data_IF_378420816098
#
_entry.id   IF_378420816098
#
_cell.length_a   1.000
_cell.length_b   1.000
_cell.length_c   1.000
_cell.angle_alpha   90.00
_cell.angle_beta   90.00
_cell.angle_gamma   90.00
#
_symmetry.space_group_name_H-M   'P 1'
#
loop_
_entity.id
_entity.type
_entity.pdbx_description
1 polymer ?
#
# COMPACT_ATOMS: atom_id res chain seq x y z
N UNK A 1 16.93 -17.05 15.00
CA UNK A 1 16.67 -17.73 15.47
C UNK A 1 15.41 -18.37 16.11
N UNK A 2 14.56 -17.82 16.01
CA UNK A 2 13.11 -18.06 16.69
C UNK A 2 12.67 -19.03 15.55
N UNK A 3 12.84 -19.36 14.57
CA UNK A 3 12.50 -19.95 13.54
C UNK A 3 13.61 -21.39 13.54
N UNK A 4 14.23 -21.31 13.85
CA UNK A 4 15.04 -22.30 13.85
C UNK A 4 15.03 -23.24 15.21
N UNK A 5 14.51 -22.47 16.35
CA UNK A 5 13.75 -23.20 17.46
C UNK A 5 12.85 -23.36 17.52
N UNK A 6 11.99 -23.78 16.04
CA UNK A 6 10.93 -24.12 15.23
C UNK A 6 9.67 -23.04 16.29
N UNK A 7 9.50 -22.06 16.83
CA UNK A 7 8.40 -21.19 16.89
C UNK A 7 7.95 -20.63 15.74
N UNK A 8 6.98 -20.33 15.44
CA UNK A 8 5.77 -19.13 14.89
C UNK A 8 6.86 -17.97 15.42
N UNK A 9 6.81 -17.46 14.22
CA UNK A 9 7.12 -15.69 14.18
C UNK A 9 6.03 -14.82 13.32
N UNK A 10 6.13 -13.55 14.60
CA UNK A 10 4.99 -12.53 14.04
C UNK A 10 5.67 -11.26 13.65
N UNK A 11 6.35 -10.71 12.94
CA UNK A 11 7.33 -9.46 12.45
C UNK A 11 6.75 -8.44 12.39
N UNK A 12 7.13 -7.28 12.88
CA UNK A 12 6.71 -5.88 12.42
C UNK A 12 6.95 -5.42 10.75
N UNK A 13 6.50 -5.02 10.26
CA UNK A 13 6.93 -4.52 9.06
C UNK A 13 7.97 -3.12 8.98
N UNK A 14 9.53 -3.23 7.98
CA UNK A 14 9.38 -3.91 6.99
C UNK A 14 9.57 -5.74 7.82
N UNK A 15 9.88 -6.59 7.07
CA UNK A 15 10.41 -7.66 7.30
C UNK A 15 11.90 -7.80 7.76
N UNK A 16 12.27 -6.97 6.33
CA UNK A 16 13.50 -7.41 5.83
C UNK A 16 14.13 -5.64 5.58
N UNK A 17 15.22 -5.23 5.13
CA UNK A 17 15.81 -3.91 4.14
C UNK A 17 16.10 -4.50 2.73
N UNK A 18 16.36 -5.82 3.05
CA UNK A 18 16.70 -6.22 1.59
C UNK A 18 16.05 -7.50 0.99
N UNK A 19 15.49 -7.50 -0.30
CA UNK A 19 14.49 -8.89 -0.55
C UNK A 19 15.54 -10.13 -0.29
N UNK A 20 16.63 -10.81 -0.40
CA UNK A 20 17.45 -11.67 -0.48
C UNK A 20 17.20 -12.41 1.06
N UNK A 21 17.25 -11.36 2.28
CA UNK A 21 17.42 -11.58 3.39
C UNK A 21 16.12 -12.55 3.93
N UNK A 22 14.66 -11.58 3.09
CA UNK A 22 13.19 -11.62 3.38
C UNK A 22 13.29 -13.47 2.93
N UNK A 23 13.57 -13.34 1.53
CA UNK A 23 13.77 -14.99 0.93
C UNK A 23 14.43 -15.99 1.85
N UNK A 24 15.60 -16.04 2.05
CA UNK A 24 15.98 -16.45 3.56
C UNK A 24 15.25 -17.54 4.47
N UNK A 25 14.54 -16.19 5.11
CA UNK A 25 13.29 -16.35 6.26
C UNK A 25 12.55 -16.86 5.65
N UNK A 26 11.90 -17.06 4.79
CA UNK A 26 10.98 -17.20 3.94
C UNK A 26 11.12 -19.15 3.48
N UNK A 27 12.55 -19.27 2.95
CA UNK A 27 12.57 -20.67 2.64
C UNK A 27 13.25 -21.17 4.65
N UNK A 28 13.63 -20.89 5.33
CA UNK A 28 13.84 -21.67 6.86
C UNK A 28 12.78 -21.69 7.43
N UNK A 29 11.50 -20.98 7.47
CA UNK A 29 10.31 -20.91 7.91
C UNK A 29 9.44 -22.19 7.20
N UNK A 30 9.68 -22.68 5.88
CA UNK A 30 8.97 -23.38 5.58
C UNK A 30 10.07 -24.55 5.30
N UNK A 31 11.61 -24.84 6.09
CA UNK A 31 11.77 -25.49 5.98
C UNK A 31 11.98 -26.29 7.39
N UNK A 32 11.29 -25.35 8.47
CA UNK A 32 10.96 -25.34 9.36
C UNK A 32 9.99 -26.42 9.93
N UNK A 33 9.26 -25.85 9.17
CA UNK A 33 7.34 -26.25 9.18
C UNK A 33 6.70 -25.19 10.48
N UNK A 34 7.20 -23.48 9.98
CA UNK A 34 6.73 -22.83 11.14
C UNK A 34 6.21 -21.36 10.49
N UNK A 35 5.15 -21.12 10.91
CA UNK A 35 4.56 -19.64 10.18
C UNK A 35 5.39 -19.09 10.51
N UNK A 36 5.83 -17.70 9.28
CA UNK A 36 6.41 -16.69 9.60
C UNK A 36 5.00 -15.66 9.21
N UNK A 37 4.56 -14.56 9.81
CA UNK A 37 3.75 -13.59 9.26
C UNK A 37 4.54 -12.26 9.69
N UNK A 38 4.10 -11.68 8.63
CA UNK A 38 4.18 -10.07 8.52
C UNK A 38 2.78 -9.47 9.14
N UNK A 39 3.62 -7.90 10.03
CA UNK A 39 2.46 -7.49 10.57
C UNK A 39 1.67 -6.11 9.16
N UNK A 40 1.38 -6.44 8.24
CA UNK A 40 0.31 -5.94 7.64
C UNK A 40 -0.74 -5.63 7.96
N UNK A 41 -0.84 -5.07 9.21
CA UNK A 41 -2.60 -4.76 9.65
C UNK A 41 -3.82 -3.93 8.92
N UNK A 42 -3.28 -3.23 8.12
CA UNK A 42 -3.97 -2.54 6.79
C UNK A 42 -4.96 -3.71 5.84
N UNK A 43 -4.32 -5.00 5.98
CA UNK A 43 -4.76 -5.65 5.03
C UNK A 43 -6.14 -6.63 6.25
N UNK A 44 -5.79 -6.55 7.37
CA UNK A 44 -7.40 -6.38 8.42
C UNK A 44 -8.02 -5.66 8.29
N UNK A 45 -8.10 -4.03 8.08
CA UNK A 45 -8.82 -3.47 8.04
C UNK A 45 -10.27 -3.49 7.28
N UNK A 46 -10.91 -3.54 7.94
CA UNK A 46 -13.04 -3.77 7.54
C UNK A 46 -13.04 -2.51 6.33
N UNK A 47 -12.35 -1.25 6.60
CA UNK A 47 -12.81 -0.51 5.27
C UNK A 47 -12.07 -0.92 3.87
N UNK A 48 -10.59 -1.53 3.95
CA UNK A 48 -10.16 -2.19 3.02
C UNK A 48 -10.56 -3.14 2.73
N UNK A 49 -11.44 -3.73 3.36
CA UNK A 49 -12.32 -5.15 2.91
C UNK A 49 -13.28 -4.79 2.00
N UNK A 50 -14.07 -3.99 2.51
CA UNK A 50 -15.33 -3.32 1.47
C UNK A 50 -15.10 -2.77 0.36
N UNK A 51 -14.15 -2.27 0.38
CA UNK A 51 -13.26 -1.37 -1.07
C UNK A 51 -13.13 -2.64 -1.60
N UNK A 52 -12.58 -3.36 -1.25
CA UNK A 52 -11.72 -4.88 -1.82
C UNK A 52 -13.43 -5.25 -2.63
N UNK A 53 -14.47 -5.36 -2.12
CA UNK A 53 -15.74 -6.57 -2.44
C UNK A 53 -16.04 -5.24 -3.46
N UNK A 54 -16.38 -3.71 -3.22
CA UNK A 54 -16.61 -3.17 -4.61
C UNK A 54 -15.84 -3.40 -5.98
N UNK A 55 -13.97 -3.62 -5.50
CA UNK A 55 -13.88 -4.07 -6.42
C UNK A 55 -14.11 -5.39 -7.51
N UNK A 56 -14.28 -6.54 -6.58
CA UNK A 56 -14.28 -7.94 -6.94
C UNK A 56 -15.58 -7.99 -7.34
N UNK A 57 -16.86 -7.30 -7.23
CA UNK A 57 -17.99 -7.51 -7.18
C UNK A 57 -18.09 -6.37 -8.67
N UNK A 58 -17.25 -6.15 -9.31
CA UNK A 58 -17.70 -5.45 -10.48
C UNK A 58 -18.38 -3.94 -10.49
N UNK A 59 -18.78 -3.54 -8.99
CA UNK A 59 -19.80 -2.32 -9.30
C UNK A 59 -19.07 -1.19 -9.22
N UNK A 60 -17.59 -1.20 -9.30
CA UNK A 60 -16.60 0.08 -10.18
C UNK A 60 -16.74 -0.14 -11.59
N UNK A 61 -16.78 -1.29 -11.80
CA UNK A 61 -16.27 -1.19 -13.60
C UNK A 61 -15.01 -1.85 -13.87
N UNK A 62 -14.73 -1.41 -14.75
CA UNK A 62 -12.84 -1.82 -15.21
C UNK A 62 -12.48 -0.87 -14.48
N UNK A 63 -11.28 -1.44 -13.66
CA UNK A 63 -10.58 -0.25 -12.52
C UNK A 63 -9.45 0.55 -13.70
N UNK A 64 -9.18 1.47 -13.75
CA UNK A 64 -8.55 2.22 -14.37
C UNK A 64 -7.09 2.90 -13.55
N UNK A 65 -7.32 3.41 -12.30
CA UNK A 65 -6.04 3.34 -12.15
C UNK A 65 -6.65 3.29 -9.90
N UNK A 66 -5.92 3.55 -9.12
CA UNK A 66 -5.34 3.76 -7.82
C UNK A 66 -4.68 4.95 -7.52
N UNK A 67 -5.23 5.80 -6.63
CA UNK A 67 -4.32 6.82 -5.94
C UNK A 67 -4.15 6.75 -4.54
N UNK A 68 -2.73 6.33 -3.92
CA UNK A 68 -2.78 6.36 -2.42
C UNK A 68 -2.05 7.57 -1.59
N UNK A 69 -2.54 8.15 -0.82
CA UNK A 69 -1.59 9.16 -0.02
C UNK A 69 -1.44 9.26 1.09
N UNK A 70 -0.34 8.60 2.35
CA UNK A 70 -0.16 8.71 3.61
C UNK A 70 0.69 9.88 3.73
N UNK A 71 0.58 11.03 4.65
CA UNK A 71 0.93 11.80 4.78
C UNK A 71 0.84 12.57 6.42
N UNK A 72 1.83 13.18 7.10
CA UNK A 72 1.25 13.46 7.79
C UNK A 72 3.06 14.39 9.02
N UNK A 73 2.70 15.20 9.44
CA UNK A 73 3.93 16.13 10.25
C UNK A 73 4.75 14.49 10.86
N UNK A 74 5.38 13.94 10.73
CA UNK A 74 5.33 12.55 11.22
C UNK A 74 7.11 12.93 12.38
N UNK A 75 7.22 12.08 12.71
CA UNK A 75 8.45 11.61 13.41
C UNK A 75 9.51 11.57 12.57
N UNK A 76 10.48 12.05 12.18
CA UNK A 76 11.84 11.90 11.67
C UNK A 76 12.28 10.33 12.01
N UNK A 77 13.22 9.08 11.23
CA UNK A 77 13.56 8.46 11.47
C UNK A 77 15.29 8.70 11.48
N UNK A 78 15.95 7.97 12.41
CA UNK A 78 17.46 8.65 11.81
C UNK A 78 18.06 7.27 10.92
N UNK A 79 17.57 6.28 10.84
CA UNK A 79 18.01 4.83 10.78
C UNK A 79 16.89 4.61 9.41
N UNK A 80 15.89 5.33 8.63
CA UNK A 80 15.42 4.82 7.54
C UNK A 80 14.77 5.98 7.32
N UNK A 81 13.85 5.97 5.76
CA UNK A 81 13.30 7.10 5.28
C UNK A 81 11.59 6.57 5.01
N UNK A 82 11.13 8.17 4.75
CA UNK A 82 9.81 8.01 4.55
C UNK A 82 8.91 6.62 3.59
N UNK A 83 9.85 6.32 2.74
CA UNK A 83 9.55 5.49 1.97
C UNK A 83 9.52 3.82 2.63
N UNK A 84 10.15 3.38 3.56
CA UNK A 84 10.64 2.36 4.45
C UNK A 84 9.28 2.40 5.61
N UNK A 85 9.07 3.73 6.03
CA UNK A 85 7.92 3.66 6.99
C UNK A 85 7.06 3.86 6.57
N UNK A 86 6.22 4.80 5.21
CA UNK A 86 4.72 4.75 5.28
C UNK A 86 4.44 3.89 4.10
N UNK A 87 5.30 3.67 2.47
CA UNK A 87 4.59 3.05 1.95
C UNK A 87 4.55 1.32 1.67
N UNK A 88 5.20 0.86 2.46
CA UNK A 88 4.69 -0.64 2.80
C UNK A 88 3.69 -0.73 3.57
N UNK A 89 2.56 0.12 3.45
CA UNK A 89 1.33 -0.12 4.16
C UNK A 89 0.56 -0.21 2.77
N UNK A 90 0.86 0.78 2.12
CA UNK A 90 -0.09 1.46 0.88
C UNK A 90 0.05 0.06 -0.15
N UNK A 91 1.74 -0.58 -0.31
CA UNK A 91 1.61 -0.76 -1.56
C UNK A 91 1.34 -2.65 -0.73
N UNK A 92 1.05 -2.85 0.26
CA UNK A 92 0.58 -3.90 0.83
C UNK A 92 -1.38 -3.77 0.39
N UNK A 93 -1.95 -2.80 0.27
CA UNK A 93 -3.22 -2.58 0.35
C UNK A 93 -3.63 -2.58 -1.07
N UNK A 94 -2.92 -1.90 -2.03
CA UNK A 94 -3.22 -1.66 -3.25
C UNK A 94 -2.60 -3.32 -3.81
N UNK A 95 -1.83 -4.36 -3.65
CA UNK A 95 -1.22 -5.60 -3.94
C UNK A 95 -2.56 -6.70 -3.33
N UNK A 96 -3.24 -6.22 -2.50
CA UNK A 96 -4.65 -6.79 -1.75
C UNK A 96 -6.07 -6.50 -2.65
N UNK A 97 -5.91 -5.61 -2.99
CA UNK A 97 -6.85 -4.76 -3.56
C UNK A 97 -7.14 -5.42 -5.21
N UNK A 98 -6.04 -5.48 -5.55
CA UNK A 98 -5.66 -5.40 -7.10
C UNK A 98 -5.72 -7.30 -6.72
N UNK A 99 -5.44 -7.98 -6.32
CA UNK A 99 -5.31 -9.33 -6.55
C UNK A 99 -4.13 -9.65 -7.55
N UNK A 100 -2.79 -8.94 -7.74
CA UNK A 100 -2.25 -8.52 -8.73
C UNK A 100 -0.88 -8.37 -8.56
N UNK A 101 0.32 -8.42 -9.09
CA UNK A 101 1.64 -8.17 -9.01
C UNK A 101 1.79 -7.07 -9.69
N UNK A 102 2.64 -6.02 -10.03
CA UNK A 102 2.93 -4.65 -10.78
C UNK A 102 4.38 -5.23 -11.52
N UNK A 103 3.79 -4.94 -12.82
CA UNK A 103 5.06 -5.16 -13.91
C UNK A 103 6.07 -4.20 -13.82
N UNK A 104 6.16 -3.18 -13.45
CA UNK A 104 7.03 -1.81 -13.61
C UNK A 104 6.76 -1.01 -12.30
N UNK A 105 7.85 -0.80 -11.68
CA UNK A 105 8.04 0.31 -10.41
C UNK A 105 8.90 1.40 -10.68
N UNK A 106 8.15 2.30 -10.40
CA UNK A 106 9.55 3.40 -10.46
C UNK A 106 8.87 4.52 -9.33
N UNK A 107 10.05 5.10 -8.52
CA UNK A 107 10.32 5.63 -7.58
C UNK A 107 10.81 6.73 -7.55
N UNK A 108 10.60 7.94 -6.55
CA UNK A 108 11.32 9.25 -6.51
C UNK A 108 11.11 10.01 -4.67
N UNK A 109 12.25 10.28 -4.66
CA UNK A 109 11.94 10.62 -3.48
C UNK A 109 13.00 12.40 -2.92
N UNK A 110 12.75 12.98 -2.16
CA UNK A 110 13.46 14.23 -1.89
C UNK A 110 13.77 14.53 -0.52
N UNK A 111 14.98 14.28 0.22
CA UNK A 111 15.65 14.64 1.25
C UNK A 111 15.41 16.19 1.76
N UNK A 112 14.57 16.38 2.40
CA UNK A 112 14.43 18.07 2.42
C UNK A 112 15.12 18.59 3.66
N UNK A 113 15.18 17.75 4.83
CA UNK A 113 15.17 17.83 6.44
C UNK A 113 16.72 17.27 6.80
N UNK A 114 17.10 16.44 6.08
CA UNK A 114 18.00 16.18 6.41
C UNK A 114 18.76 14.98 5.01
N UNK A 115 20.23 15.48 4.66
CA UNK A 115 21.02 14.79 3.63
C UNK A 115 20.85 13.55 3.74
N UNK A 116 20.25 12.61 2.47
CA UNK A 116 20.62 11.29 1.99
C UNK A 116 19.37 10.55 3.54
N UNK A 117 18.30 11.38 3.38
CA UNK A 117 17.12 10.91 4.11
C UNK A 117 16.00 11.09 3.43
N UNK A 118 15.09 10.46 2.57
CA UNK A 118 14.01 10.97 2.10
C UNK A 118 12.61 11.31 3.14
N UNK A 119 12.01 12.40 2.91
CA UNK A 119 11.30 12.67 4.01
C UNK A 119 9.90 13.41 2.86
N UNK A 120 9.68 12.58 1.76
CA UNK A 120 8.80 12.47 0.81
C UNK A 120 9.15 11.86 -0.01
N UNK A 121 8.32 10.94 -0.83
CA UNK A 121 8.58 10.36 -1.67
C UNK A 121 7.26 9.53 -2.18
N UNK A 122 7.43 9.60 -3.68
CA UNK A 122 6.37 8.70 -5.07
C UNK A 122 6.67 8.17 -5.24
N UNK A 123 5.74 7.02 -5.78
CA UNK A 123 6.16 5.66 -5.85
C UNK A 123 5.00 5.74 -7.32
N UNK A 124 5.36 5.10 -8.47
CA UNK A 124 4.68 4.46 -9.38
C UNK A 124 4.59 3.20 -10.14
N UNK A 125 3.70 2.55 -9.86
CA UNK A 125 3.18 1.25 -10.03
C UNK A 125 2.36 0.87 -11.26
N UNK A 126 2.81 0.08 -12.40
CA UNK A 126 1.95 -0.19 -13.16
C UNK A 126 1.67 -1.88 -13.16
N UNK A 127 0.83 -2.12 -12.87
CA UNK A 127 0.13 -3.56 -12.84
C UNK A 127 -0.36 -4.00 -14.50
N UNK A 128 -0.84 -5.77 -14.63
CA UNK A 128 -1.34 -5.68 -16.11
C UNK A 128 -2.83 -5.25 -16.13
N UNK A 129 -2.86 -5.26 -17.47
CA UNK A 129 -4.73 -4.71 -17.80
C UNK A 129 -4.75 -3.38 -17.94
N UNK A 130 -3.35 -2.71 -17.97
CA UNK A 130 -3.58 -0.90 -18.17
C UNK A 130 -4.07 -0.02 -16.56
N UNK A 131 -3.78 -1.25 -15.69
CA UNK A 131 -3.75 -0.41 -14.56
C UNK A 131 -2.67 -0.37 -13.67
N UNK A 132 -3.34 1.12 -13.66
CA UNK A 132 -1.53 1.99 -12.49
C UNK A 132 -2.23 2.16 -10.86
N UNK A 133 -0.90 2.54 -10.48
CA UNK A 133 -1.21 3.26 -9.07
C UNK A 133 -0.22 4.03 -8.57
N UNK A 134 -0.19 5.26 -7.90
CA UNK A 134 0.09 5.70 -7.27
C UNK A 134 0.66 6.12 -5.54
N UNK A 135 1.50 6.09 -5.31
CA UNK A 135 1.64 6.72 -4.02
C UNK A 135 2.20 7.21 -3.46
N UNK A 136 1.70 8.26 -2.87
CA UNK A 136 2.64 9.35 -2.15
C UNK A 136 2.87 9.26 -0.33
N UNK A 137 4.13 9.38 -0.48
CA UNK A 137 3.99 9.50 1.59
C UNK A 137 5.02 10.59 1.84
N UNK A 138 4.57 10.73 2.97
CA UNK A 138 5.75 12.45 3.23
C UNK A 138 5.57 12.24 5.02
N UNK A 139 6.85 12.83 5.48
CA UNK A 139 6.53 13.40 7.07
C UNK A 139 6.64 15.08 7.27
N UNK A 140 6.06 15.15 6.15
CA UNK A 140 6.64 16.92 5.95
C UNK A 140 4.80 17.34 5.64
N UNK A 141 3.57 17.06 5.52
CA UNK A 141 2.52 17.26 5.55
C UNK A 141 1.61 18.15 6.61
N UNK A 142 1.30 19.16 6.43
CA UNK A 142 0.59 19.78 8.00
C UNK A 142 -0.61 19.17 7.79
N UNK A 143 -1.42 18.08 7.30
CA UNK A 143 -2.42 17.18 7.63
C UNK A 143 -2.11 16.54 7.84
N UNK A 144 -2.35 15.42 8.63
CA UNK A 144 -2.96 14.18 8.30
C UNK A 144 -3.32 13.07 7.56
N UNK A 145 -3.39 12.41 6.39
CA UNK A 145 -3.36 12.13 5.38
C UNK A 145 -3.70 10.08 5.11
N UNK A 146 -4.83 9.49 5.40
CA UNK A 146 -4.77 8.22 4.70
C UNK A 146 -5.50 8.02 3.93
N UNK A 147 -5.48 8.27 2.58
CA UNK A 147 -6.80 8.19 1.66
C UNK A 147 -6.07 6.96 0.50
N UNK A 148 -7.30 6.62 -0.37
CA UNK A 148 -7.15 5.73 -1.14
C UNK A 148 -8.24 5.88 -2.24
N UNK A 149 -7.91 6.52 -3.40
CA UNK A 149 -9.24 6.79 -4.24
C UNK A 149 -8.92 5.62 -5.33
N UNK A 150 -9.92 4.97 -5.40
CA UNK A 150 -9.95 3.80 -6.73
C UNK A 150 -11.11 4.37 -7.39
N UNK A 151 -10.26 4.63 -9.20
CA UNK A 151 -11.06 5.20 -10.11
C UNK A 151 -11.45 4.09 -10.90
N UNK A 152 -12.79 3.85 -10.80
CA UNK A 152 -13.46 2.52 -12.03
C UNK A 152 -13.76 3.50 -13.56
N UNK A 153 -14.37 2.61 -14.68
CA UNK A 153 -15.40 2.98 -15.60
C UNK A 153 -16.55 2.91 -15.47
N UNK A 154 -17.56 2.63 -14.09
CA UNK A 154 -18.88 2.75 -13.71
C UNK A 154 -19.03 3.82 -12.71
N UNK A 155 -17.91 3.64 -11.54
CA UNK A 155 -18.00 4.51 -10.15
C UNK A 155 -16.67 4.14 -9.66
N UNK A 156 -16.68 5.12 -9.12
CA UNK A 156 -15.07 5.51 -8.34
C UNK A 156 -15.48 5.51 -6.68
N UNK A 157 -14.77 5.10 -6.14
CA UNK A 157 -14.88 5.00 -4.60
C UNK A 157 -13.52 6.22 -3.97
N UNK A 158 -13.45 6.43 -2.56
CA UNK A 158 -12.47 6.90 -1.49
C UNK A 158 -12.92 6.61 -0.51
N UNK A 159 -11.60 5.84 0.09
CA UNK A 159 -11.49 5.34 1.55
C UNK A 159 -10.95 6.11 1.98
N UNK A 160 -11.17 6.86 3.51
CA UNK A 160 -10.52 7.52 4.35
C UNK A 160 -10.30 7.26 5.48
N UNK A 161 -8.90 7.06 5.97
CA UNK A 161 -8.92 5.90 7.55
C UNK A 161 -8.72 6.69 8.61
N UNK A 162 -8.53 8.22 8.31
CA UNK A 162 -8.81 9.26 9.14
C UNK A 162 -9.95 9.39 9.85
N UNK A 163 -11.26 9.05 8.90
CA UNK A 163 -12.52 9.49 9.46
C UNK A 163 -13.36 8.58 10.51
N UNK A 164 -13.85 8.80 10.96
CA UNK A 164 -14.45 8.43 12.80
C UNK A 164 -15.66 7.41 12.09
N UNK A 165 -16.31 8.03 10.65
CA UNK A 165 -17.55 7.45 10.06
C UNK A 165 -17.43 7.63 8.84
N UNK A 166 -18.25 7.05 7.78
CA UNK A 166 -18.31 6.81 6.43
C UNK A 166 -16.74 6.59 6.19
N UNK A 167 -15.78 6.02 6.46
CA UNK A 167 -14.45 5.91 5.95
C UNK A 167 -14.13 5.15 4.20
N UNK A 168 -15.85 4.81 3.50
CA UNK A 168 -16.01 4.84 2.44
C UNK A 168 -16.82 5.41 1.23
N UNK A 169 -16.52 6.20 0.87
CA UNK A 169 -18.12 6.94 0.14
C UNK A 169 -17.54 6.46 -1.85
N UNK A 170 -18.85 6.36 -2.08
CA UNK A 170 -18.75 5.16 -3.78
C UNK A 170 -19.36 7.06 -4.14
N UNK A 171 -19.18 7.15 -5.19
CA UNK A 171 -19.35 8.33 -6.41
C UNK A 171 -19.42 7.37 -7.41
N UNK A 172 -21.13 7.97 -7.84
CA UNK A 172 -21.90 7.16 -8.89
C UNK A 172 -21.40 8.10 -10.12
N UNK A 173 -20.28 7.93 -10.67
CA UNK A 173 -19.20 9.09 -11.47
C UNK A 173 -18.45 7.79 -12.68
N UNK A 174 -18.98 7.56 -13.66
CA UNK A 174 -18.52 6.73 -14.58
C UNK A 174 -17.83 7.68 -15.28
N UNK A 175 -17.02 6.95 -16.62
CA UNK A 175 -16.42 7.54 -17.75
C UNK A 175 -17.14 6.88 -19.31
N UNK A 176 -18.11 7.64 -20.11
CA UNK A 176 -18.62 7.08 -20.85
C UNK A 176 -17.77 7.97 -22.06
N UNK A 177 -16.70 7.78 -22.35
CA UNK A 177 -16.03 7.74 -23.26
C UNK A 177 -16.99 8.33 -25.03
N UNK A 178 -16.47 9.71 -25.49
CA UNK A 178 -17.31 9.78 -26.50
C UNK A 178 -17.24 8.56 -27.73
N UNK A 179 -17.96 8.62 -28.52
CA UNK A 179 -18.10 8.07 -29.53
C UNK A 179 -16.68 8.68 -30.83
N UNK A 180 -16.11 8.02 -31.05
CA UNK A 180 -15.44 8.72 -32.37
C UNK A 180 -15.32 7.96 -33.65
#
# INVERSE_FOLDING_TARGET
>A
KAAEAGKHVLCEKPITLKSEDAEELIELAAAKGVTLMVGHTFEYNSAVHALKEYIDSGELGEIYYLDAARLNLGLFQPNSNVMWDLAPHDISILLYLLGKKPISVSAHGMPCVYDGIFDVAYLDLIFPDKISAHIHVSWLDPCKVRRITVVGSKKMAVSNDIESENKIKIYDKGVNPPAY
#
